data_IF_687064890534
#
_entry.id   IF_687064890534
#
_cell.length_a   1.000
_cell.length_b   1.000
_cell.length_c   1.000
_cell.angle_alpha   90.00
_cell.angle_beta   90.00
_cell.angle_gamma   90.00
#
_symmetry.space_group_name_H-M   'P 1'
#
loop_
_entity.id
_entity.type
_entity.pdbx_description
1 polymer ?
#
# COMPACT_ATOMS: atom_id res chain seq x y z
N UNK A 1 4.36 4.50 -39.01
CA UNK A 1 3.02 3.23 -39.11
C UNK A 1 3.12 3.32 -37.34
N UNK A 2 1.80 4.35 -37.41
CA UNK A 2 1.31 4.37 -36.20
C UNK A 2 0.55 3.19 -35.83
N UNK A 3 0.89 2.65 -34.73
CA UNK A 3 -0.34 1.64 -34.23
C UNK A 3 -1.16 2.46 -33.27
N UNK A 4 -2.33 2.54 -33.73
CA UNK A 4 -3.06 3.22 -32.59
C UNK A 4 -3.85 1.93 -31.72
N UNK A 5 -2.49 1.58 -30.64
CA UNK A 5 -3.69 0.62 -29.57
C UNK A 5 -4.56 1.39 -28.93
N UNK A 6 -6.37 0.82 -29.54
CA UNK A 6 -7.37 1.07 -29.29
C UNK A 6 -7.97 0.29 -27.64
N UNK A 7 -6.64 0.05 -27.25
CA UNK A 7 -7.11 -1.22 -25.88
C UNK A 7 -6.29 -0.20 -24.87
N UNK A 8 -7.14 0.14 -23.96
CA UNK A 8 -6.55 1.20 -22.73
C UNK A 8 -5.91 0.45 -22.18
N UNK A 9 -4.53 0.81 -21.36
CA UNK A 9 -3.42 0.45 -20.45
C UNK A 9 -4.32 -1.30 -19.53
N UNK A 10 -3.13 -2.66 -19.83
CA UNK A 10 -3.59 -2.90 -19.16
C UNK A 10 -2.22 -4.16 -18.95
N UNK A 11 -2.32 -3.91 -16.95
CA UNK A 11 -1.23 -5.17 -17.05
C UNK A 11 -0.84 -5.96 -16.89
N UNK A 12 0.54 -6.34 -16.94
CA UNK A 12 0.42 -8.08 -17.97
C UNK A 12 1.06 -9.02 -16.64
N UNK A 13 -0.82 -9.73 -16.27
CA UNK A 13 -0.89 -10.97 -15.48
C UNK A 13 -1.64 -11.60 -16.39
N UNK A 14 -1.22 -12.99 -15.99
CA UNK A 14 -2.11 -14.14 -16.12
C UNK A 14 -2.48 -14.89 -15.36
N UNK A 15 -3.52 -15.66 -15.20
CA UNK A 15 -4.44 -15.83 -13.91
C UNK A 15 -3.58 -17.76 -14.36
N UNK A 16 -3.06 -18.31 -13.51
CA UNK A 16 -2.78 -19.85 -13.46
C UNK A 16 -3.84 -20.53 -12.71
N UNK A 17 -3.63 -22.03 -12.32
CA UNK A 17 -4.30 -22.42 -11.90
C UNK A 17 -3.99 -22.26 -10.68
N UNK A 18 -2.65 -22.28 -10.02
CA UNK A 18 -2.04 -21.92 -9.19
C UNK A 18 -2.55 -20.78 -8.25
N UNK A 19 -2.60 -19.80 -8.99
CA UNK A 19 -3.81 -18.21 -8.53
C UNK A 19 -4.99 -18.57 -8.20
N UNK A 20 -5.68 -19.43 -9.00
CA UNK A 20 -7.57 -19.91 -8.53
C UNK A 20 -6.94 -21.07 -7.22
N UNK A 21 -6.68 -21.61 -7.07
CA UNK A 21 -6.11 -22.25 -5.74
C UNK A 21 -6.16 -21.65 -4.51
N UNK A 22 -5.18 -20.57 -4.87
CA UNK A 22 -4.91 -19.40 -3.78
C UNK A 22 -5.98 -18.81 -3.30
N UNK A 23 -6.72 -18.01 -4.59
CA UNK A 23 -8.30 -17.70 -4.44
C UNK A 23 -9.38 -18.25 -3.67
N UNK A 24 -9.27 -19.45 -3.79
CA UNK A 24 -10.35 -20.27 -3.68
C UNK A 24 -9.98 -20.18 -1.87
N UNK A 25 -8.67 -21.03 -1.45
CA UNK A 25 -8.34 -21.15 0.08
C UNK A 25 -8.30 -19.86 0.73
N UNK A 26 -7.83 -19.15 0.30
CA UNK A 26 -7.88 -17.39 1.04
C UNK A 26 -9.72 -17.30 1.58
N UNK A 27 -10.32 -16.82 0.20
CA UNK A 27 -11.54 -16.74 0.06
C UNK A 27 -12.50 -17.32 1.15
N UNK A 28 -12.06 -18.88 1.21
CA UNK A 28 -12.48 -20.22 2.13
C UNK A 28 -12.56 -19.99 4.10
N UNK A 29 -10.85 -19.36 3.85
CA UNK A 29 -10.75 -19.04 5.41
C UNK A 29 -11.29 -17.30 5.55
N UNK A 30 -11.53 -16.59 4.82
CA UNK A 30 -12.04 -15.42 5.17
C UNK A 30 -13.27 -15.17 5.24
N UNK A 31 -14.38 -16.70 4.64
CA UNK A 31 -15.42 -17.06 4.86
C UNK A 31 -15.52 -17.52 6.03
N UNK A 32 -14.79 -18.17 6.52
CA UNK A 32 -14.85 -18.98 8.62
C UNK A 32 -14.89 -18.22 9.18
N UNK A 33 -13.57 -17.19 9.13
CA UNK A 33 -13.35 -16.18 9.94
C UNK A 33 -14.82 -14.79 10.07
N UNK A 34 -14.80 -14.67 8.88
CA UNK A 34 -16.37 -13.73 9.01
C UNK A 34 -17.28 -14.22 9.69
N UNK A 35 -17.41 -16.05 9.48
CA UNK A 35 -18.68 -16.12 9.88
C UNK A 35 -18.53 -16.40 11.53
N UNK A 36 -17.59 -16.53 11.87
CA UNK A 36 -17.27 -16.52 13.97
C UNK A 36 -17.66 -15.31 14.31
N UNK A 37 -17.96 -14.01 13.57
CA UNK A 37 -18.30 -12.96 14.50
C UNK A 37 -17.52 -12.22 14.97
N UNK A 38 -16.16 -12.73 15.47
CA UNK A 38 -14.89 -12.44 16.77
C UNK A 38 -14.51 -11.48 16.13
N UNK A 39 -13.86 -10.77 14.86
CA UNK A 39 -12.86 -9.87 15.09
C UNK A 39 -13.67 -8.29 15.13
N UNK A 40 -15.02 -8.35 14.43
CA UNK A 40 -16.02 -6.91 14.58
C UNK A 40 -15.76 -6.26 16.17
N UNK A 41 -16.30 -7.62 16.77
CA UNK A 41 -16.52 -7.37 18.65
C UNK A 41 -14.94 -7.36 19.32
N UNK A 42 -14.19 -6.82 18.75
CA UNK A 42 -12.71 -7.22 19.52
C UNK A 42 -12.17 -5.80 19.19
N UNK A 43 -12.07 -4.34 20.02
CA UNK A 43 -11.62 -3.59 19.72
C UNK A 43 -10.01 -3.91 19.90
N UNK A 44 -9.40 -4.42 20.65
CA UNK A 44 -8.25 -4.54 21.29
C UNK A 44 -7.24 -5.55 20.28
N UNK A 45 -7.88 -6.42 19.73
CA UNK A 45 -7.76 -7.24 18.81
C UNK A 45 -7.51 -6.30 17.58
N UNK A 46 -8.29 -5.88 16.95
CA UNK A 46 -8.43 -4.63 15.69
C UNK A 46 -6.88 -3.75 16.00
N UNK A 47 -6.61 -3.18 16.95
CA UNK A 47 -6.19 -1.89 17.28
C UNK A 47 -4.56 -2.59 17.97
N UNK A 48 -4.42 -4.40 18.01
CA UNK A 48 -3.05 -4.92 18.20
C UNK A 48 -2.82 -5.39 16.64
N UNK A 49 -3.46 -5.62 16.22
CA UNK A 49 -2.77 -5.86 14.60
C UNK A 49 -2.62 -4.93 13.91
N UNK A 50 -3.45 -3.53 13.98
CA UNK A 50 -3.23 -2.42 13.11
C UNK A 50 -1.57 -2.38 13.79
N UNK A 51 -1.34 -2.01 15.28
CA UNK A 51 -0.10 -2.24 15.57
C UNK A 51 1.14 -2.93 15.13
N UNK A 52 1.23 -4.06 14.80
CA UNK A 52 1.48 -5.13 13.95
C UNK A 52 2.06 -5.11 12.98
N UNK A 53 0.93 -4.56 12.20
CA UNK A 53 1.03 -4.06 10.22
C UNK A 53 1.97 -3.09 10.30
N UNK A 54 2.04 -1.73 11.39
CA UNK A 54 2.48 -0.86 11.17
C UNK A 54 4.03 -1.37 11.28
N UNK A 55 4.25 -1.70 12.43
CA UNK A 55 5.46 -2.12 12.78
C UNK A 55 6.39 -2.71 11.73
N UNK A 56 5.60 -4.13 10.95
CA UNK A 56 6.21 -4.47 10.43
C UNK A 56 6.07 -4.07 9.02
N UNK A 57 5.39 -3.17 8.59
CA UNK A 57 5.48 -2.00 7.40
C UNK A 57 6.71 -1.44 7.59
N UNK A 58 6.94 -0.92 8.31
CA UNK A 58 7.66 0.20 9.02
C UNK A 58 9.01 -0.73 8.81
N UNK A 59 9.04 -1.72 9.44
CA UNK A 59 10.53 -2.43 9.55
C UNK A 59 11.17 -3.23 8.37
N UNK A 60 10.24 -3.44 7.39
CA UNK A 60 10.39 -3.58 6.00
C UNK A 60 11.88 -2.06 4.96
N UNK A 61 11.44 -0.82 5.97
CA UNK A 61 12.07 0.34 5.24
C UNK A 61 12.71 0.75 6.53
N UNK A 62 13.48 0.10 7.08
CA UNK A 62 14.66 -0.27 8.31
C UNK A 62 14.32 0.53 9.45
N UNK A 63 13.28 0.76 9.59
CA UNK A 63 12.78 1.40 10.87
C UNK A 63 13.19 0.34 12.16
N UNK A 64 13.99 1.13 12.92
CA UNK A 64 14.89 0.04 14.33
C UNK A 64 14.07 -0.34 15.21
N UNK A 65 13.08 0.61 15.55
CA UNK A 65 12.05 0.69 16.81
C UNK A 65 11.27 -0.69 16.69
N UNK A 66 11.40 -1.22 18.14
CA UNK A 66 10.86 -2.48 18.81
C UNK A 66 9.02 -2.65 18.38
N UNK A 67 8.66 -3.26 18.42
CA UNK A 67 7.05 -3.49 18.94
C UNK A 67 6.40 -2.55 19.61
N UNK A 68 7.11 -2.76 20.92
CA UNK A 68 6.69 -2.38 22.25
C UNK A 68 7.23 -0.24 21.53
N UNK A 69 8.19 -0.42 21.79
CA UNK A 69 8.19 0.99 21.54
C UNK A 69 7.35 1.96 20.39
N UNK A 70 6.88 0.96 19.12
CA UNK A 70 6.03 1.26 18.58
C UNK A 70 4.47 1.63 19.03
N UNK A 71 4.43 0.23 20.10
CA UNK A 71 3.34 1.09 20.81
C UNK A 71 3.18 1.69 22.02
N UNK A 72 4.20 2.12 22.06
CA UNK A 72 4.07 3.59 23.15
C UNK A 72 4.45 4.54 22.35
N UNK A 73 4.62 4.82 20.99
CA UNK A 73 4.90 6.11 20.71
C UNK A 73 3.03 6.40 20.11
N UNK A 74 2.24 5.54 19.89
CA UNK A 74 0.79 5.09 19.60
C UNK A 74 0.16 5.51 20.46
N UNK A 75 0.48 4.81 22.10
CA UNK A 75 -0.43 5.36 22.76
C UNK A 75 0.29 6.64 23.80
N UNK A 76 1.28 7.38 22.87
CA UNK A 76 1.44 8.87 23.56
C UNK A 76 2.87 8.50 24.55
N UNK A 77 3.29 7.86 24.65
CA UNK A 77 4.38 7.40 25.54
C UNK A 77 5.51 8.23 25.17
N UNK A 78 6.60 8.48 25.88
CA UNK A 78 7.64 9.06 25.20
C UNK A 78 8.82 7.72 25.35
N UNK A 79 9.40 7.82 23.73
CA UNK A 79 10.18 6.62 23.38
C UNK A 79 11.41 6.94 23.10
N UNK A 80 12.62 6.57 23.74
CA UNK A 80 13.99 6.68 23.00
C UNK A 80 14.32 6.70 21.46
N UNK A 81 14.79 7.16 20.98
CA UNK A 81 15.13 6.56 19.06
C UNK A 81 14.95 7.85 18.24
N UNK A 82 15.19 7.37 17.39
CA UNK A 82 15.46 8.56 15.79
C UNK A 82 14.17 9.87 15.93
N UNK A 83 14.01 10.78 15.91
CA UNK A 83 13.35 11.45 15.53
C UNK A 83 12.69 11.04 14.43
N UNK A 84 12.63 10.68 12.87
CA UNK A 84 12.68 10.10 11.90
C UNK A 84 11.89 9.25 12.26
N UNK A 85 12.31 8.00 13.05
CA UNK A 85 11.66 7.10 13.00
C UNK A 85 10.06 6.92 14.18
N UNK A 86 10.68 7.86 14.90
CA UNK A 86 8.87 8.35 15.82
C UNK A 86 8.07 8.65 14.75
N UNK A 87 8.39 9.50 14.10
CA UNK A 87 7.75 10.80 13.01
C UNK A 87 6.88 9.36 12.08
N UNK A 88 7.78 8.65 11.50
CA UNK A 88 7.01 7.71 10.55
C UNK A 88 6.34 6.54 11.19
N UNK A 89 6.33 6.67 12.50
CA UNK A 89 5.08 5.38 13.85
C UNK A 89 3.78 7.00 13.46
N UNK A 90 4.05 7.81 13.98
CA UNK A 90 3.21 8.43 14.32
C UNK A 90 2.34 8.94 12.52
N UNK A 91 2.97 8.82 11.35
CA UNK A 91 2.76 9.30 10.64
C UNK A 91 1.62 7.98 9.64
N UNK A 92 2.28 6.85 10.11
CA UNK A 92 1.93 5.14 9.62
C UNK A 92 0.39 4.78 10.33
N UNK A 93 0.26 5.18 11.44
CA UNK A 93 -0.86 5.34 12.37
C UNK A 93 -1.90 6.20 11.83
N UNK A 94 -1.73 7.74 11.70
CA UNK A 94 -3.04 8.49 11.20
C UNK A 94 -3.18 8.06 9.92
N UNK A 95 -2.51 7.16 8.28
CA UNK A 95 -2.86 7.06 7.87
C UNK A 95 -3.40 5.35 7.71
N UNK A 96 -3.16 4.75 8.83
CA UNK A 96 -3.70 3.46 8.68
C UNK A 96 -5.41 3.53 9.83
N UNK A 97 -4.69 4.99 10.88
CA UNK A 97 -6.17 5.07 11.04
C UNK A 97 -7.57 5.69 10.36
N UNK A 98 -7.56 6.02 9.51
CA UNK A 98 -8.16 6.84 8.35
C UNK A 98 -8.52 5.58 7.30
N UNK A 99 -7.68 4.57 6.98
CA UNK A 99 -8.29 3.27 6.19
C UNK A 99 -9.60 2.94 5.34
N UNK A 100 -10.50 3.51 6.21
CA UNK A 100 -11.95 3.07 6.30
C UNK A 100 -12.61 4.43 5.07
N UNK A 101 -11.54 5.60 5.17
CA UNK A 101 -12.15 6.80 4.47
C UNK A 101 -11.48 6.09 2.88
N UNK A 102 -10.57 5.73 2.72
CA UNK A 102 -10.14 5.32 1.05
C UNK A 102 -10.66 4.92 0.44
N UNK A 103 -10.85 6.02 -0.61
CA UNK A 103 -11.09 5.58 -1.72
C UNK A 103 -10.01 5.04 -3.18
N UNK A 104 -9.79 3.23 -3.03
CA UNK A 104 -8.80 2.75 -3.86
C UNK A 104 -8.66 3.39 -5.05
N UNK A 105 -9.22 3.74 -5.77
CA UNK A 105 -9.76 4.31 -7.47
C UNK A 105 -9.28 6.01 -7.57
N UNK A 106 -8.87 6.45 -6.31
CA UNK A 106 -8.51 7.87 -6.31
C UNK A 106 -7.32 8.68 -6.22
N UNK A 107 -6.76 8.87 -7.34
CA UNK A 107 -5.29 9.52 -7.36
C UNK A 107 -5.03 10.44 -6.60
N UNK A 108 -6.24 11.74 -6.21
CA UNK A 108 -6.30 12.38 -5.14
C UNK A 108 -6.18 11.87 -4.18
N UNK A 109 -6.73 10.72 -3.61
CA UNK A 109 -6.59 10.45 -2.45
C UNK A 109 -5.17 9.54 -2.25
N UNK A 110 -5.03 8.95 -3.17
CA UNK A 110 -3.52 8.42 -3.31
C UNK A 110 -2.25 9.81 -2.97
N UNK A 111 -2.16 10.76 -3.64
CA UNK A 111 -1.31 11.34 -2.86
C UNK A 111 -1.57 12.48 -1.88
N UNK A 112 -3.31 12.56 -1.26
CA UNK A 112 -3.55 13.20 0.10
C UNK A 112 -2.77 11.91 1.60
N UNK A 113 -2.66 10.60 1.32
CA UNK A 113 -2.65 9.68 1.94
C UNK A 113 -1.18 9.65 1.72
N UNK A 114 -0.21 9.68 0.88
CA UNK A 114 1.13 9.45 0.81
C UNK A 114 1.67 11.08 1.60
N UNK A 115 0.62 12.08 1.60
CA UNK A 115 0.97 13.23 2.37
C UNK A 115 1.09 13.01 3.69
N UNK A 116 -0.17 12.09 4.53
CA UNK A 116 0.09 11.60 5.68
C UNK A 116 1.11 11.02 6.11
N UNK A 117 1.44 10.01 5.09
CA UNK A 117 2.53 8.79 5.28
C UNK A 117 4.18 9.65 5.54
N UNK A 118 3.77 10.62 4.95
CA UNK A 118 5.37 11.15 4.85
C UNK A 118 5.33 12.56 5.20
N UNK A 119 4.63 13.03 6.04
CA UNK A 119 4.45 14.63 6.82
C UNK A 119 5.93 14.59 7.38
N UNK A 120 6.08 15.79 7.42
CA UNK A 120 7.91 16.17 7.78
C UNK A 120 9.26 15.16 8.06
N UNK A 121 8.52 14.62 7.01
CA UNK A 121 9.92 13.29 6.34
C UNK A 121 10.60 14.09 5.41
N UNK A 122 9.56 13.99 4.48
CA UNK A 122 10.38 14.70 2.82
C UNK A 122 9.55 16.12 2.42
N UNK A 123 10.14 16.96 1.76
CA UNK A 123 9.47 18.06 1.10
C UNK A 123 8.55 17.47 -0.05
N UNK A 124 8.04 17.48 -0.59
CA UNK A 124 7.21 16.88 -1.88
C UNK A 124 6.26 15.67 -1.43
N UNK A 125 5.91 16.08 0.08
CA UNK A 125 4.84 14.98 0.49
C UNK A 125 3.42 15.24 -0.18
N UNK A 126 2.94 13.98 -0.50
CA UNK A 126 1.65 14.04 -1.56
C UNK A 126 1.91 14.66 -2.80
N UNK A 127 3.17 14.97 -3.42
CA UNK A 127 3.40 14.75 -4.89
C UNK A 127 3.96 13.85 -5.46
N UNK A 128 4.21 13.53 -6.45
CA UNK A 128 4.65 13.02 -7.86
C UNK A 128 6.14 13.33 -7.54
N UNK A 129 7.16 12.35 -7.73
CA UNK A 129 8.64 12.63 -7.73
C UNK A 129 8.85 13.66 -9.38
N UNK A 130 10.05 14.52 -9.08
CA UNK A 130 10.48 14.96 -10.26
C UNK A 130 11.97 14.48 -10.66
N UNK A 131 12.56 13.64 -10.09
CA UNK A 131 13.57 13.30 -10.42
C UNK A 131 13.97 11.60 -10.56
N UNK A 132 14.88 11.12 -11.52
CA UNK A 132 15.09 9.69 -11.89
C UNK A 132 15.08 9.15 -10.41
N UNK A 133 14.13 7.99 -10.47
CA UNK A 133 14.89 6.73 -9.20
C UNK A 133 14.96 5.21 -9.24
N UNK A 134 15.85 5.09 -8.65
CA UNK A 134 16.75 3.71 -9.18
C UNK A 134 16.61 2.74 -7.63
N UNK A 135 16.86 1.05 -7.78
CA UNK A 135 17.47 0.41 -6.52
C UNK A 135 19.04 0.14 -6.94
N UNK A 136 19.73 0.47 -5.71
CA UNK A 136 20.80 0.23 -6.40
C UNK A 136 21.16 -1.10 -5.49
N UNK A 137 22.28 -1.72 -5.63
CA UNK A 137 23.18 -2.72 -4.85
C UNK A 137 24.63 -2.40 -4.88
N UNK A 138 25.59 -1.41 -3.94
CA UNK A 138 26.44 -0.92 -3.97
C UNK A 138 25.94 -0.07 -5.41
N UNK A 139 27.26 -0.17 -6.31
CA UNK A 139 27.29 0.64 -7.72
C UNK A 139 26.63 -0.17 -8.43
N UNK A 140 25.99 -1.26 -8.65
CA UNK A 140 24.94 -1.80 -9.73
C UNK A 140 23.65 -1.15 -9.36
N UNK A 141 22.98 -0.69 -10.61
CA UNK A 141 21.42 -0.60 -10.81
C UNK A 141 21.22 -1.58 -11.17
N UNK A 142 20.50 -2.24 -9.91
CA UNK A 142 19.53 -3.20 -9.95
C UNK A 142 18.08 -3.24 -10.79
N UNK A 143 17.57 -2.18 -10.57
CA UNK A 143 16.23 -1.72 -11.41
C UNK A 143 16.48 -0.29 -11.31
N UNK A 144 15.99 0.49 -12.38
CA UNK A 144 15.88 2.13 -12.70
C UNK A 144 14.12 2.05 -13.11
N UNK A 145 13.61 2.71 -12.12
CA UNK A 145 12.01 3.23 -12.26
C UNK A 145 12.12 4.10 -13.64
N UNK A 146 10.72 3.63 -13.96
CA UNK A 146 10.56 4.41 -15.39
C UNK A 146 10.56 6.48 -15.20
N UNK A 147 10.93 6.97 -16.23
CA UNK A 147 11.46 7.86 -15.91
C UNK A 147 9.96 9.29 -15.84
N UNK A 148 10.87 10.01 -14.85
CA UNK A 148 9.41 11.45 -13.86
C UNK A 148 8.60 11.71 -14.49
N UNK A 149 9.02 12.48 -15.79
CA UNK A 149 7.86 12.82 -16.86
C UNK A 149 6.72 11.48 -17.27
N UNK A 150 7.01 10.41 -16.94
CA UNK A 150 5.96 9.54 -17.41
C UNK A 150 4.85 9.36 -16.06
N UNK A 151 5.27 9.04 -15.27
CA UNK A 151 4.81 9.16 -13.81
C UNK A 151 3.56 9.41 -13.47
N UNK A 152 3.03 10.79 -14.36
CA UNK A 152 1.60 11.29 -13.99
C UNK A 152 1.00 10.09 -14.79
N UNK A 153 1.15 9.79 -16.32
CA UNK A 153 0.27 9.45 -16.86
C UNK A 153 0.84 7.75 -17.06
N UNK A 154 1.55 7.41 -16.34
CA UNK A 154 1.20 5.24 -15.73
C UNK A 154 0.51 5.37 -14.48
N UNK A 155 0.84 6.43 -13.70
CA UNK A 155 -0.56 6.80 -12.35
C UNK A 155 -1.86 6.62 -13.23
N UNK A 156 -2.45 7.33 -14.23
CA UNK A 156 -4.07 7.89 -14.58
C UNK A 156 -3.59 6.11 -15.23
N UNK A 157 -3.48 5.72 -16.16
CA UNK A 157 -3.29 4.29 -16.99
C UNK A 157 -3.66 3.27 -15.92
N UNK A 158 -2.47 3.12 -14.81
CA UNK A 158 -2.72 2.05 -13.33
C UNK A 158 -4.34 2.42 -12.76
N UNK A 159 -4.79 3.49 -12.76
CA UNK A 159 -5.62 3.78 -11.65
C UNK A 159 -7.14 3.90 -13.17
N UNK A 160 -7.17 3.49 -14.08
CA UNK A 160 -7.58 4.03 -15.01
C UNK A 160 -8.42 1.97 -15.09
N UNK A 161 -7.10 1.70 -14.80
CA UNK A 161 -7.29 0.38 -15.57
C UNK A 161 -8.34 -0.24 -14.28
N UNK A 162 -7.68 0.04 -13.20
CA UNK A 162 -8.51 -0.44 -11.58
C UNK A 162 -9.90 0.08 -11.60
N UNK A 163 -10.22 0.96 -12.59
CA UNK A 163 -11.76 1.57 -12.40
C UNK A 163 -12.92 0.40 -13.35
N UNK A 164 -11.94 0.18 -14.31
CA UNK A 164 -12.79 -0.85 -15.30
C UNK A 164 -12.49 -2.03 -14.86
N UNK A 165 -11.35 -2.33 -13.95
CA UNK A 165 -11.59 -4.20 -13.95
C UNK A 165 -11.84 -4.55 -12.63
N UNK A 166 -12.82 -3.46 -11.84
CA UNK A 166 -13.59 -3.29 -10.54
C UNK A 166 -14.06 -4.90 -10.18
N UNK A 167 -15.19 -4.78 -11.46
CA UNK A 167 -16.18 -6.04 -11.02
C UNK A 167 -15.81 -7.10 -12.25
N UNK A 168 -14.34 -7.19 -12.51
CA UNK A 168 -14.30 -8.63 -13.32
C UNK A 168 -12.76 -9.44 -12.81
N UNK A 169 -12.09 -8.30 -12.37
CA UNK A 169 -11.11 -8.87 -11.66
C UNK A 169 -10.93 -9.46 -10.00
N UNK A 170 -10.67 -10.51 -9.96
CA UNK A 170 -11.06 -10.65 -7.85
C UNK A 170 -10.21 -9.43 -7.26
N UNK A 171 -10.53 -9.08 -6.23
CA UNK A 171 -9.66 -7.99 -5.24
C UNK A 171 -8.15 -8.61 -5.03
N UNK A 172 -8.32 -9.87 -4.80
CA UNK A 172 -7.02 -10.61 -4.10
C UNK A 172 -6.03 -10.51 -5.39
N UNK A 173 -6.67 -10.64 -6.63
CA UNK A 173 -5.75 -10.35 -8.09
C UNK A 173 -5.09 -9.22 -8.30
N UNK A 174 -6.26 -8.09 -7.94
CA UNK A 174 -6.16 -6.63 -8.52
C UNK A 174 -5.12 -6.18 -7.50
N UNK A 175 -5.08 -6.67 -5.85
CA UNK A 175 -4.25 -5.71 -4.88
C UNK A 175 -2.66 -6.34 -5.55
N UNK A 176 -2.91 -7.53 -5.55
CA UNK A 176 -1.54 -7.67 -5.98
C UNK A 176 -1.21 -7.02 -7.57
N UNK A 177 -1.50 -7.04 -8.32
CA UNK A 177 -1.29 -6.16 -9.73
C UNK A 177 -1.27 -4.52 -9.50
N UNK A 178 -2.04 -4.30 -8.37
CA UNK A 178 -1.39 -2.86 -8.17
C UNK A 178 -0.14 -2.75 -7.22
N UNK A 179 0.10 -3.75 -6.54
CA UNK A 179 1.23 -3.46 -5.54
C UNK A 179 2.70 -3.84 -6.91
N UNK A 180 2.45 -4.69 -7.42
CA UNK A 180 3.89 -4.54 -8.71
C UNK A 180 3.93 -3.63 -9.10
N UNK A 181 2.49 -3.19 -9.87
CA UNK A 181 2.65 -2.09 -10.86
C UNK A 181 3.08 -0.44 -10.14
N UNK A 182 2.31 -0.14 -8.94
CA UNK A 182 2.91 0.68 -8.15
C UNK A 182 4.37 0.99 -7.83
N UNK A 183 4.81 -0.30 -7.22
CA UNK A 183 6.16 -0.59 -6.85
C UNK A 183 7.32 -0.22 -8.19
N UNK A 184 6.61 -0.68 -9.17
CA UNK A 184 7.40 -0.92 -10.40
C UNK A 184 7.29 0.95 -11.06
N UNK A 185 5.95 1.80 -11.02
CA UNK A 185 6.19 2.93 -11.24
C UNK A 185 7.35 3.77 -10.54
N UNK A 186 7.23 3.39 -9.48
CA UNK A 186 7.90 4.55 -8.38
C UNK A 186 7.17 5.74 -8.25
N UNK A 187 6.03 5.94 -7.93
CA UNK A 187 6.00 7.26 -8.20
C UNK A 187 6.08 8.61 -7.19
N UNK A 188 6.80 7.87 -6.15
CA UNK A 188 7.12 9.23 -5.31
C UNK A 188 8.38 9.27 -5.20
N UNK A 189 9.22 10.05 -4.60
CA UNK A 189 10.48 10.13 -3.95
C UNK A 189 10.91 9.45 -2.90
N UNK A 190 9.59 9.46 -1.91
CA UNK A 190 9.94 8.11 -0.97
C UNK A 190 8.90 7.69 -0.65
N UNK A 191 8.55 6.51 0.01
CA UNK A 191 7.33 5.78 1.17
C UNK A 191 6.54 5.41 0.47
N UNK A 192 7.18 4.72 -1.23
CA UNK A 192 6.14 4.27 -2.40
C UNK A 192 5.99 2.77 -1.77
N UNK A 193 6.98 1.87 -1.00
CA UNK A 193 6.87 0.57 0.04
C UNK A 193 5.64 1.03 0.58
N UNK A 194 5.53 1.75 1.43
CA UNK A 194 4.55 1.52 2.77
C UNK A 194 3.34 2.30 1.84
N UNK A 195 3.09 3.07 1.22
CA UNK A 195 2.17 3.43 0.26
C UNK A 195 1.17 2.06 -0.73
N UNK A 196 2.78 1.38 -1.12
CA UNK A 196 2.15 0.21 -1.81
C UNK A 196 0.78 -0.55 -1.22
N UNK A 197 1.69 -1.02 0.41
CA UNK A 197 0.93 -2.20 1.28
C UNK A 197 -0.24 -1.83 1.69
N UNK A 198 -0.03 0.32 2.16
CA UNK A 198 -1.32 0.80 2.61
C UNK A 198 -2.82 0.65 1.66
N UNK A 199 -2.18 0.91 0.19
CA UNK A 199 -3.33 0.91 -0.75
C UNK A 199 -3.66 -0.33 -1.15
N UNK A 200 -2.84 -1.16 -0.70
CA UNK A 200 -3.16 -3.07 -0.69
C UNK A 200 -4.13 -3.29 0.02
N UNK A 201 -4.00 -2.83 1.30
CA UNK A 201 -4.81 -3.09 2.50
C UNK A 201 -6.04 -2.44 1.84
N UNK A 202 -6.04 -1.31 1.69
CA UNK A 202 -7.54 -0.33 0.97
C UNK A 202 -8.65 -1.30 0.12
N UNK A 203 -7.67 -1.73 -0.57
CA UNK A 203 -8.34 -2.49 -2.36
C UNK A 203 -8.90 -3.45 -1.96
N UNK A 204 -8.41 -4.59 -0.60
CA UNK A 204 -8.93 -5.65 0.10
C UNK A 204 -10.02 -5.34 1.27
N UNK A 205 -9.93 -4.31 2.16
CA UNK A 205 -11.00 -3.95 2.90
C UNK A 205 -12.10 -3.43 2.18
N UNK A 206 -12.41 -2.95 1.07
CA UNK A 206 -13.60 -2.39 0.31
C UNK A 206 -14.15 -4.22 -0.02
N UNK A 207 -13.05 -5.18 -0.37
CA UNK A 207 -13.99 -6.41 -0.86
C UNK A 207 -14.68 -6.80 0.66
N UNK A 208 -13.36 -7.26 1.83
CA UNK A 208 -13.98 -7.50 2.86
C UNK A 208 -13.66 -6.31 4.06
N UNK A 209 -13.84 -6.51 4.85
CA UNK A 209 -13.81 -5.54 5.90
C UNK A 209 -12.68 -6.00 6.78
N UNK A 210 -12.84 -7.76 6.68
CA UNK A 210 -11.87 -8.44 7.80
C UNK A 210 -10.31 -7.74 7.78
N UNK A 211 -10.35 -7.41 6.75
CA UNK A 211 -8.92 -6.96 5.84
C UNK A 211 -8.48 -5.64 6.97
N UNK A 212 -9.38 -4.55 7.32
CA UNK A 212 -8.99 -3.55 8.06
C UNK A 212 -8.12 -3.78 9.63
N UNK A 213 -8.27 -5.35 9.75
CA UNK A 213 -7.74 -5.67 10.50
C UNK A 213 -6.74 -6.91 10.90
N UNK A 214 -6.15 -7.42 9.85
CA UNK A 214 -5.24 -8.23 9.80
C UNK A 214 -4.17 -7.82 9.18
#
# INVERSE_FOLDING_TARGET
MEVFFMGGYQPPFTITNKILVYVSSISEKIGRITATGNLESKPHLRKNNRIKSIHSSLKIEANSLSLGQVRDVINGKLVLGEQKEIQEVKNAYAAYERLPEIDPYSIRQLKEFHGIMTKYLIDGSGEFRRGEEGVFNGDECIFMAPPAQFVPQLMEELFGWMKKAKDSVHPLIMSCVFHYEFVFIHPFADGNGRMARLWHTAILSRWKSVFEYI
#
